data_IF_671822149372
#
_entry.id   IF_671822149372
#
_cell.length_a   1.000
_cell.length_b   1.000
_cell.length_c   1.000
_cell.angle_alpha   90.00
_cell.angle_beta   90.00
_cell.angle_gamma   90.00
#
_symmetry.space_group_name_H-M   'P 1'
#
loop_
_entity.id
_entity.type
_entity.pdbx_description
1 polymer ?
#
# COMPACT_ATOMS: atom_id res chain seq x y z
N UNK A 1 -11.08 -5.40 1.56
CA UNK A 1 -11.26 -4.51 0.64
C UNK A 1 -10.84 -2.84 0.69
N UNK A 2 -11.18 -2.32 1.94
CA UNK A 2 -10.75 -0.47 2.38
C UNK A 2 -9.44 -0.40 2.40
N UNK A 3 -8.54 -1.44 2.14
CA UNK A 3 -7.13 -0.98 2.34
C UNK A 3 -6.94 -0.70 0.52
N UNK A 4 -7.81 -1.21 0.06
CA UNK A 4 -7.51 -0.73 -1.56
C UNK A 4 -8.56 0.59 -2.25
N UNK A 5 -9.37 0.50 -1.64
CA UNK A 5 -9.95 1.53 -2.16
C UNK A 5 -9.24 2.90 -1.07
N UNK A 6 -8.20 2.77 0.02
CA UNK A 6 -7.63 4.12 -0.09
C UNK A 6 -6.23 4.10 -1.06
N UNK A 7 -5.97 3.43 -1.00
CA UNK A 7 -4.81 3.72 -1.87
C UNK A 7 -5.37 4.01 -3.37
N UNK A 8 -6.23 3.43 -3.95
CA UNK A 8 -6.80 4.73 -5.15
C UNK A 8 -7.20 5.63 -4.96
N UNK A 9 -7.75 6.24 -3.56
CA UNK A 9 -8.41 7.44 -3.44
C UNK A 9 -6.70 8.01 -3.51
N UNK A 10 -5.66 7.53 -2.78
CA UNK A 10 -4.77 8.20 -3.24
C UNK A 10 -4.06 8.63 -4.33
N UNK A 11 -4.44 7.47 -4.99
CA UNK A 11 -3.86 7.91 -6.64
C UNK A 11 -4.60 8.76 -7.21
N UNK A 12 -6.02 8.73 -7.00
CA UNK A 12 -6.91 9.71 -7.90
C UNK A 12 -6.44 11.37 -7.02
N UNK A 13 -5.87 11.32 -6.10
CA UNK A 13 -5.56 12.20 -5.49
C UNK A 13 -3.64 13.21 -6.25
N UNK A 14 -3.40 12.12 -6.65
CA UNK A 14 -2.18 12.64 -7.24
C UNK A 14 -2.38 13.03 -8.37
N UNK A 15 -3.12 12.56 -8.86
CA UNK A 15 -3.91 13.15 -10.61
C UNK A 15 -4.47 14.63 -10.08
N UNK A 16 -4.83 14.82 -9.00
CA UNK A 16 -5.48 15.93 -8.35
C UNK A 16 -4.50 17.51 -8.76
N UNK A 17 -3.36 16.21 -8.13
CA UNK A 17 -2.56 17.38 -7.26
C UNK A 17 -1.62 17.57 -8.20
N UNK A 18 -1.49 16.87 -9.45
CA UNK A 18 -0.76 16.88 -10.43
C UNK A 18 -1.03 18.31 -11.40
N UNK A 19 -2.78 18.34 -11.47
CA UNK A 19 -3.17 19.72 -12.50
C UNK A 19 -2.95 20.49 -11.28
N UNK A 20 -3.45 20.97 -9.83
CA UNK A 20 -3.83 22.28 -9.67
C UNK A 20 -2.65 22.59 -8.90
N UNK A 21 -2.05 21.78 -8.00
CA UNK A 21 -0.84 22.40 -6.60
C UNK A 21 0.88 20.89 -7.14
N UNK A 22 1.41 21.53 -8.13
CA UNK A 22 2.47 20.23 -8.88
C UNK A 22 3.33 19.75 -7.49
N UNK A 23 3.85 21.27 -6.68
CA UNK A 23 4.84 21.13 -5.53
C UNK A 23 4.12 19.78 -4.30
N UNK A 24 2.74 19.82 -4.46
CA UNK A 24 1.93 18.76 -3.17
C UNK A 24 2.10 17.07 -4.10
N UNK A 25 2.30 16.91 -5.20
CA UNK A 25 2.36 15.52 -5.76
C UNK A 25 3.09 14.67 -4.86
N UNK A 26 4.33 14.73 -5.00
CA UNK A 26 5.73 13.64 -3.87
C UNK A 26 5.09 13.45 -2.77
N UNK A 27 4.32 14.84 -2.03
CA UNK A 27 3.61 14.42 -0.37
C UNK A 27 2.42 13.19 -0.43
N UNK A 28 1.88 13.71 -1.59
CA UNK A 28 0.76 12.55 -1.74
C UNK A 28 1.29 11.12 -1.81
N UNK A 29 1.95 11.24 -2.84
CA UNK A 29 3.19 10.19 -3.10
C UNK A 29 3.48 9.50 -2.13
N UNK A 30 4.30 9.80 -1.20
CA UNK A 30 4.73 9.48 -0.23
C UNK A 30 4.09 9.06 1.25
N UNK A 31 2.86 9.62 1.14
CA UNK A 31 1.42 9.16 1.94
C UNK A 31 0.97 7.47 1.15
N UNK A 32 1.05 7.48 0.32
CA UNK A 32 0.28 6.50 -0.31
C UNK A 32 1.76 5.66 0.31
N UNK A 33 2.76 5.44 0.04
CA UNK A 33 3.80 4.56 0.37
C UNK A 33 3.74 4.21 1.90
N UNK A 34 3.48 5.72 2.62
CA UNK A 34 3.61 5.01 4.12
C UNK A 34 2.20 4.00 4.14
N UNK A 35 1.13 4.54 3.48
CA UNK A 35 -0.28 3.39 3.88
C UNK A 35 -0.05 2.32 3.42
N UNK A 36 0.48 2.14 2.10
CA UNK A 36 1.01 0.99 1.90
C UNK A 36 1.91 0.10 2.36
N UNK A 37 2.59 0.20 3.15
CA UNK A 37 3.86 0.04 4.34
C UNK A 37 2.83 -0.41 5.55
N UNK A 38 1.92 0.34 5.88
CA UNK A 38 0.96 0.07 7.00
C UNK A 38 0.46 -0.87 7.13
N UNK A 39 -0.44 -1.26 5.67
CA UNK A 39 -1.24 -2.15 5.47
C UNK A 39 -0.71 -3.71 5.22
N UNK A 40 0.20 -3.48 4.84
CA UNK A 40 1.40 -4.58 4.77
C UNK A 40 1.71 -5.17 5.91
N UNK A 41 1.76 -4.27 7.08
CA UNK A 41 2.18 -4.43 8.50
C UNK A 41 1.38 -5.29 9.08
N UNK A 42 0.07 -4.80 9.01
CA UNK A 42 -1.42 -4.92 9.53
C UNK A 42 -1.70 -6.47 9.35
N UNK A 43 -1.56 -6.67 7.71
CA UNK A 43 -1.91 -7.92 7.25
C UNK A 43 -0.79 -9.11 7.67
N UNK A 44 0.42 -8.75 7.70
CA UNK A 44 1.17 -9.64 8.32
C UNK A 44 1.28 -10.27 9.77
N UNK A 45 0.71 -8.88 11.01
CA UNK A 45 0.48 -9.31 12.17
C UNK A 45 -0.95 -10.24 12.22
N UNK A 46 -1.93 -10.04 11.39
CA UNK A 46 -3.36 -10.54 11.21
C UNK A 46 -2.88 -12.61 10.36
N UNK A 47 -2.03 -12.73 9.69
CA UNK A 47 -1.22 -13.66 9.24
C UNK A 47 -1.01 -14.66 10.63
N UNK A 48 0.49 -13.89 11.23
CA UNK A 48 0.75 -14.65 12.54
C UNK A 48 -0.20 -14.68 13.50
N UNK A 49 -1.48 -13.76 13.48
CA UNK A 49 -2.34 -14.43 15.05
C UNK A 49 -3.17 -15.15 14.21
N UNK A 50 -3.33 -15.41 12.67
CA UNK A 50 -3.99 -16.71 12.35
C UNK A 50 -3.59 -18.03 13.03
N UNK A 51 -2.09 -17.94 12.66
CA UNK A 51 -1.30 -19.14 13.05
C UNK A 51 -1.23 -19.76 14.74
N UNK A 52 -0.82 -18.41 15.49
CA UNK A 52 -1.38 -18.39 16.79
C UNK A 52 -2.39 -19.26 17.32
N UNK A 53 -3.43 -18.61 16.66
CA UNK A 53 -5.23 -19.35 16.76
C UNK A 53 -4.89 -20.82 16.56
N UNK A 54 -4.52 -21.09 15.43
CA UNK A 54 -4.64 -22.59 15.11
C UNK A 54 -4.11 -23.58 15.87
N UNK A 55 -2.89 -23.14 16.33
CA UNK A 55 -1.65 -23.93 17.09
C UNK A 55 -2.58 -23.89 18.50
N UNK A 56 -3.27 -22.78 19.11
CA UNK A 56 -3.64 -22.82 20.23
C UNK A 56 -4.71 -24.20 20.15
N UNK A 57 -5.56 -24.11 19.16
CA UNK A 57 -6.70 -24.63 18.82
C UNK A 57 -6.53 -26.27 18.50
N UNK A 58 -5.53 -26.62 18.31
CA UNK A 58 -5.17 -28.14 17.66
C UNK A 58 -5.93 -28.08 16.64
N UNK A 59 -5.82 -27.05 15.87
CA UNK A 59 -6.27 -26.47 14.21
C UNK A 59 -5.18 -26.86 12.99
N UNK A 60 -5.40 -27.52 12.49
CA UNK A 60 -4.46 -27.37 10.77
C UNK A 60 -4.74 -26.38 9.95
N UNK A 61 -3.76 -25.48 9.68
CA UNK A 61 -4.14 -24.39 8.57
C UNK A 61 -3.52 -24.61 7.62
N UNK A 62 -4.14 -24.85 6.52
CA UNK A 62 -3.99 -25.49 4.79
C UNK A 62 -2.70 -24.26 5.03
N UNK A 63 -1.80 -24.60 4.30
CA UNK A 63 -0.38 -23.99 3.62
C UNK A 63 -1.11 -23.32 2.40
N UNK A 64 -1.97 -23.40 1.90
CA UNK A 64 -2.47 -22.48 0.89
C UNK A 64 -3.08 -21.36 1.07
N UNK A 65 -3.95 -21.29 2.28
CA UNK A 65 -4.47 -20.14 3.43
C UNK A 65 -3.38 -19.43 3.73
N UNK A 66 -2.55 -19.80 4.39
CA UNK A 66 -1.01 -18.92 4.70
C UNK A 66 -0.35 -18.55 3.69
N UNK A 67 0.13 -19.02 2.42
CA UNK A 67 0.89 -18.41 1.05
C UNK A 67 -0.26 -17.74 0.11
N UNK A 68 -1.68 -17.77 0.52
CA UNK A 68 -2.34 -16.70 0.03
C UNK A 68 -2.46 -15.34 0.72
N UNK A 69 -2.57 -15.89 2.07
CA UNK A 69 -2.40 -14.15 3.15
C UNK A 69 -1.46 -13.51 3.00
N UNK A 70 -0.05 -13.95 2.66
CA UNK A 70 1.51 -13.57 2.60
C UNK A 70 1.38 -12.64 1.33
N UNK A 71 0.67 -13.41 -0.23
CA UNK A 71 0.11 -12.62 -1.33
C UNK A 71 -0.54 -11.77 -1.13
N UNK A 72 -1.52 -11.70 -0.59
CA UNK A 72 -2.31 -10.61 0.04
C UNK A 72 -1.73 -9.45 0.81
N UNK A 73 -0.68 -9.23 1.85
CA UNK A 73 -0.18 -8.46 2.26
C UNK A 73 0.43 -8.03 1.13
N UNK A 74 1.21 -8.71 0.41
CA UNK A 74 2.66 -7.86 -0.30
C UNK A 74 2.14 -6.92 -1.75
N UNK A 75 0.72 -7.30 -2.20
CA UNK A 75 -0.06 -6.09 -2.82
C UNK A 75 -0.08 -4.77 -2.46
N UNK A 76 -0.53 -4.53 -1.32
CA UNK A 76 -0.74 -2.86 -0.87
C UNK A 76 0.30 -2.28 -0.59
N UNK A 77 1.80 -3.08 -0.83
CA UNK A 77 3.08 -2.63 -0.46
C UNK A 77 3.57 -1.76 -1.69
N UNK A 78 3.33 -3.11 -2.84
CA UNK A 78 3.39 -3.10 -3.74
C UNK A 78 2.64 -1.76 -4.80
N UNK A 79 1.38 -1.50 -4.82
CA UNK A 79 0.75 -1.17 -5.01
C UNK A 79 1.02 0.77 -4.53
N UNK A 80 1.47 0.76 -2.97
CA UNK A 80 2.11 2.12 -2.40
C UNK A 80 3.38 2.28 -2.89
N UNK A 81 4.22 1.41 -3.64
CA UNK A 81 5.26 2.14 -4.58
C UNK A 81 5.05 2.45 -5.96
N UNK A 82 4.26 1.67 -6.53
CA UNK A 82 3.81 2.19 -7.89
C UNK A 82 3.29 3.70 -7.44
N UNK A 83 2.61 3.85 -6.58
CA UNK A 83 1.68 5.31 -6.66
C UNK A 83 3.02 6.60 -6.29
N UNK A 84 3.58 6.04 -5.62
CA UNK A 84 4.99 6.89 -4.93
C UNK A 84 5.65 7.06 -6.54
N UNK A 85 6.09 6.22 -7.10
CA UNK A 85 7.03 6.01 -8.41
C UNK A 85 6.70 7.39 -9.37
N UNK A 86 4.91 6.55 -9.60
CA UNK A 86 4.30 7.93 -10.66
C UNK A 86 4.49 9.14 -10.13
N UNK A 87 4.07 9.46 -8.85
CA UNK A 87 4.07 10.91 -8.26
C UNK A 87 5.44 11.50 -8.15
N UNK A 88 6.49 10.66 -8.35
CA UNK A 88 7.57 11.43 -8.57
C UNK A 88 8.09 11.42 -9.87
N UNK A 89 7.76 10.89 -10.91
CA UNK A 89 8.06 10.95 -12.17
C UNK A 89 7.03 12.14 -12.42
N UNK A 90 6.10 12.64 -11.84
CA UNK A 90 4.94 13.75 -12.31
C UNK A 90 5.69 14.77 -11.40
N UNK A 91 5.98 14.81 -10.47
CA UNK A 91 7.07 16.01 -10.02
C UNK A 91 8.49 16.23 -10.64
N UNK A 92 9.01 15.57 -11.03
CA UNK A 92 10.47 15.39 -12.06
C UNK A 92 10.19 16.75 -12.77
N UNK A 93 8.99 16.67 -13.77
CA UNK A 93 8.50 16.54 -14.85
C UNK A 93 8.12 18.09 -15.20
N UNK A 94 6.92 18.45 -13.76
CA UNK A 94 5.84 19.60 -12.97
C UNK A 94 7.05 20.42 -12.64
N UNK A 95 8.33 20.21 -12.01
CA UNK A 95 9.10 20.91 -11.07
C UNK A 95 9.62 22.04 -12.20
N UNK A 96 9.45 23.37 -12.49
CA UNK A 96 10.10 24.13 -13.00
C UNK A 96 12.11 24.02 -12.59
N UNK A 97 12.77 23.94 -13.09
CA UNK A 97 14.20 24.08 -12.62
C UNK A 97 14.22 25.12 -13.00
N UNK A 98 14.53 25.55 -11.65
CA UNK A 98 15.16 26.93 -10.56
C UNK A 98 16.36 26.54 -11.23
#
# INVERSE_FOLDING_TARGET
>A
MIHMSILTLLLAFVFLAAWKAPAWGWKIGLLALVSGILFGIFGYYQIQDAVQKSILENGDISPTVLLGGYKCTLIPVAYGFIIFIVSLIINIFQSPRI
#
